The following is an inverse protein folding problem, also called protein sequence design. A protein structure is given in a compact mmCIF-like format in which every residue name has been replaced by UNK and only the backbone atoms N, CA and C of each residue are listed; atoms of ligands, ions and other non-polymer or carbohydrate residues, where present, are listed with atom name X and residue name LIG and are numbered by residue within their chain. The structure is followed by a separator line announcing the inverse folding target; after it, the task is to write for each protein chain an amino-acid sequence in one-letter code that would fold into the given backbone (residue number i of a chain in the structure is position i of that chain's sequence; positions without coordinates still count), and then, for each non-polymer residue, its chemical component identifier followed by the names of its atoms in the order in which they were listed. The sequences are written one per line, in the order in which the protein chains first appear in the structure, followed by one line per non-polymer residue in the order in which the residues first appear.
data_IF_295792769843
#
_entry.id   IF_295792769843
#
_cell.length_a   1.000
_cell.length_b   1.000
_cell.length_c   1.000
_cell.angle_alpha   90.00
_cell.angle_beta   90.00
_cell.angle_gamma   90.00
#
_symmetry.space_group_name_H-M   'P 1'
#
loop_
_entity.id
_entity.type
_entity.pdbx_description
1 polymer ?
#
# COMPACT_ATOMS: atom_id res chain seq x y z
N UNK A 1 -23.67 -7.67 1.20
CA UNK A 1 -22.36 -8.51 -0.11
C UNK A 1 -20.98 -7.20 0.26
N UNK A 2 -20.06 -8.16 1.00
CA UNK A 2 -18.99 -7.81 1.28
C UNK A 2 -17.58 -7.54 0.25
N UNK A 3 -17.59 -6.43 -0.85
CA UNK A 3 -16.49 -6.47 -1.63
C UNK A 3 -15.36 -5.82 -1.43
N UNK A 4 -15.17 -4.85 0.07
CA UNK A 4 -13.78 -5.31 0.64
C UNK A 4 -13.00 -6.40 0.44
N UNK A 5 -12.20 -6.32 -0.10
CA UNK A 5 -10.44 -7.09 0.12
C UNK A 5 -9.87 -6.94 0.38
N UNK A 6 -9.81 -5.77 1.39
CA UNK A 6 -8.37 -5.09 2.37
C UNK A 6 -8.54 -5.24 3.56
N UNK A 7 -8.02 -5.54 4.63
CA UNK A 7 -7.42 -5.74 5.74
C UNK A 7 -8.17 -4.21 6.37
N UNK A 8 -6.94 -3.58 5.95
CA UNK A 8 -7.75 -2.08 6.58
C UNK A 8 -7.64 -1.25 5.43
N UNK A 9 -8.67 -0.03 5.89
CA UNK A 9 -8.40 1.61 4.98
C UNK A 9 -8.39 2.83 5.83
N UNK A 10 -7.26 3.68 5.51
CA UNK A 10 -6.74 4.49 6.34
C UNK A 10 -7.65 6.20 5.58
N UNK A 11 -8.39 6.43 6.21
CA UNK A 11 -8.72 7.58 5.63
C UNK A 11 -8.25 9.45 5.95
N UNK A 12 -8.21 10.22 4.98
CA UNK A 12 -7.40 11.27 5.00
C UNK A 12 -8.00 12.43 4.64
N UNK A 13 -9.35 12.99 5.30
CA UNK A 13 -10.43 13.93 4.68
C UNK A 13 -11.09 12.64 3.87
N UNK A 14 -11.35 13.07 2.12
CA UNK A 14 -11.93 12.42 1.15
C UNK A 14 -10.90 11.24 0.39
N UNK A 15 -10.29 10.89 1.03
CA UNK A 15 -9.09 10.06 0.50
C UNK A 15 -9.09 8.69 1.67
N UNK A 16 -9.29 7.59 0.44
CA UNK A 16 -8.84 6.20 0.97
C UNK A 16 -7.92 5.70 0.74
N UNK A 17 -7.10 4.79 1.95
CA UNK A 17 -6.19 4.19 1.48
C UNK A 17 -6.23 2.82 1.93
N UNK A 18 -6.37 2.11 1.33
CA UNK A 18 -6.99 0.36 1.51
C UNK A 18 -5.09 -0.13 1.26
N UNK A 19 -5.34 -1.11 2.94
CA UNK A 19 -3.85 -1.19 3.11
C UNK A 19 -4.11 -3.11 3.22
N UNK A 20 -3.24 -3.62 2.76
CA UNK A 20 -3.13 -4.73 2.89
C UNK A 20 -2.14 -5.22 3.45
N UNK A 21 -2.96 -5.83 4.70
CA UNK A 21 -1.71 -6.47 5.89
C UNK A 21 -1.31 -7.78 5.77
N UNK A 22 0.25 -8.63 5.48
CA UNK A 22 0.86 -9.97 5.68
C UNK A 22 1.54 -10.28 6.60
N UNK A 23 1.03 -10.73 7.68
CA UNK A 23 1.39 -11.05 9.44
C UNK A 23 2.96 -11.90 9.58
N UNK A 24 3.32 -12.19 9.75
CA UNK A 24 4.64 -13.40 10.49
C UNK A 24 4.46 -13.86 9.99
N UNK A 25 2.99 -15.07 10.45
CA UNK A 25 2.46 -15.78 10.11
C UNK A 25 2.40 -16.32 9.02
N UNK A 26 1.88 -15.58 7.97
CA UNK A 26 1.38 -15.80 6.71
C UNK A 26 2.64 -15.88 5.78
N UNK A 27 3.45 -15.11 5.86
CA UNK A 27 4.33 -14.84 5.38
C UNK A 27 5.76 -13.99 6.16
N UNK A 28 6.81 -14.51 6.57
CA UNK A 28 8.03 -14.35 7.49
C UNK A 28 8.36 -12.50 6.15
N UNK A 29 8.78 -12.95 5.28
CA UNK A 29 9.15 -11.97 4.06
C UNK A 29 8.00 -11.48 2.80
N UNK A 30 8.11 -10.63 3.04
CA UNK A 30 6.83 -10.02 2.07
C UNK A 30 6.99 -10.66 0.30
N UNK A 31 6.49 -11.23 -0.23
CA UNK A 31 6.20 -11.81 -1.55
C UNK A 31 6.14 -11.17 -2.75
N UNK A 32 6.56 -11.34 -4.12
CA UNK A 32 6.01 -10.63 -5.23
C UNK A 32 4.40 -11.21 -5.30
N UNK A 33 4.10 -12.18 -4.87
CA UNK A 33 2.44 -12.65 -4.64
C UNK A 33 1.72 -11.60 -3.87
N UNK A 34 1.61 -11.78 -2.97
CA UNK A 34 1.74 -10.78 -2.20
C UNK A 34 1.03 -9.48 -2.84
N UNK A 35 2.04 -8.83 -3.14
CA UNK A 35 1.86 -7.15 -3.81
C UNK A 35 0.95 -7.70 -5.10
N UNK A 36 0.53 -8.65 -5.96
CA UNK A 36 0.25 -8.96 -7.25
C UNK A 36 -1.23 -8.95 -6.36
N UNK A 37 -1.40 -9.55 -5.87
CA UNK A 37 -2.94 -9.50 -5.10
C UNK A 37 -3.23 -8.63 -4.72
N UNK A 38 -2.35 -8.00 -3.79
CA UNK A 38 -3.06 -6.08 -3.77
C UNK A 38 -3.44 -5.36 -4.86
N UNK A 39 -2.96 -5.58 -5.90
CA UNK A 39 -2.65 -4.98 -7.25
C UNK A 39 -4.24 -5.65 -7.62
N UNK A 40 -4.40 -6.88 -7.92
CA UNK A 40 -5.31 -7.35 -8.28
C UNK A 40 -6.87 -6.97 -7.40
N UNK A 41 -6.98 -7.01 -6.16
CA UNK A 41 -7.68 -6.47 -5.31
C UNK A 41 -8.18 -4.46 -5.73
N UNK A 42 -7.09 -4.21 -5.85
CA UNK A 42 -7.49 -2.69 -6.33
C UNK A 42 -8.08 -2.70 -8.15
N UNK A 43 -7.55 -3.65 -8.67
CA UNK A 43 -8.10 -3.37 -9.76
C UNK A 43 -9.88 -3.85 -9.69
N UNK A 44 -9.93 -4.76 -8.89
CA UNK A 44 -11.48 -5.27 -8.74
C UNK A 44 -12.23 -4.04 -8.12
N UNK A 45 -11.56 -3.36 -7.56
CA UNK A 45 -12.27 -2.25 -6.11
C UNK A 45 -12.66 -0.73 -7.46
N UNK A 46 -11.61 -0.59 -8.23
CA UNK A 46 -11.90 0.01 -8.97
C UNK A 46 -13.40 -0.17 -10.03
N UNK A 47 -12.94 -1.67 -10.80
CA UNK A 47 -14.04 -1.94 -11.50
C UNK A 47 -15.63 -2.18 -11.11
N UNK A 48 -15.40 -1.76 -9.48
CA UNK A 48 -16.95 -2.34 -9.01
C UNK A 48 -17.67 -0.58 -8.34
N UNK A 49 -16.56 0.33 -8.60
CA UNK A 49 -16.91 1.79 -8.18
C UNK A 49 -16.83 1.52 -6.57
N UNK A 50 -16.39 1.06 -5.69
CA UNK A 50 -16.60 0.48 -4.64
C UNK A 50 -16.39 1.71 -3.29
N UNK A 51 -15.13 2.36 -4.01
CA UNK A 51 -14.94 3.30 -2.95
C UNK A 51 -14.30 4.02 -4.16
N UNK A 52 -14.09 6.09 -3.28
CA UNK A 52 -13.59 7.14 -4.38
C UNK A 52 -12.60 6.27 -4.66
N UNK A 53 -12.55 5.84 -5.91
CA UNK A 53 -11.83 5.39 -6.77
C UNK A 53 -10.90 5.94 -7.94
N UNK A 54 -10.44 7.00 -7.10
CA UNK A 54 -9.98 7.61 -8.30
C UNK A 54 -8.11 6.65 -8.38
N UNK A 55 -8.02 6.80 -9.71
CA UNK A 55 -6.48 5.91 -9.88
C UNK A 55 -5.05 6.39 -9.17
N UNK A 56 -5.30 7.63 -9.02
CA UNK A 56 -4.41 8.23 -8.55
C UNK A 56 -4.23 8.14 -7.21
N UNK A 57 -5.55 7.31 -6.57
CA UNK A 57 -5.03 7.11 -4.90
C UNK A 57 -4.26 5.29 -4.91
N UNK A 58 -2.98 5.94 -4.38
CA UNK A 58 -1.97 4.16 -4.11
C UNK A 58 -2.84 3.35 -3.30
N UNK A 59 -2.16 2.51 -3.08
CA UNK A 59 -2.94 1.42 -1.99
C UNK A 59 -0.95 0.91 -1.54
N UNK A 60 -1.20 0.58 0.02
CA UNK A 60 -0.57 -0.13 1.01
C UNK A 60 -0.06 -1.27 0.88
N UNK A 61 0.81 -1.98 1.12
CA UNK A 61 1.19 -3.38 1.47
C UNK A 61 1.99 -3.30 2.74
N UNK A 62 1.75 -3.60 3.56
CA UNK A 62 2.52 -3.84 5.29
C UNK A 62 2.91 -5.32 5.06
N UNK A 63 4.02 -5.89 5.16
CA UNK A 63 4.60 -6.90 5.50
C UNK A 63 5.57 -6.77 7.04
N UNK A 64 6.15 -8.20 7.41
CA UNK A 64 6.63 -8.14 8.42
C UNK A 64 8.04 -7.99 8.05
N UNK A 65 8.80 -7.98 6.91
CA UNK A 65 10.25 -7.73 6.43
C UNK A 65 10.10 -7.69 4.54
N UNK A 66 10.76 -7.25 4.05
CA UNK A 66 11.03 -7.11 2.72
C UNK A 66 12.11 -7.67 2.61
N UNK A 67 11.60 -8.17 1.15
CA UNK A 67 12.53 -8.58 0.73
C UNK A 67 13.93 -8.58 0.24
N UNK A 68 15.14 -8.93 0.74
CA UNK A 68 16.58 -8.97 0.66
C UNK A 68 16.57 -8.62 -0.96
N UNK A 69 16.19 -9.24 -2.24
CA UNK A 69 16.30 -8.46 -3.28
C UNK A 69 14.62 -8.07 -4.12
N UNK A 70 14.79 -6.80 -4.20
CA UNK A 70 13.61 -6.57 -4.24
C UNK A 70 13.56 -5.92 -6.35
N UNK A 71 14.68 -6.40 -7.07
CA UNK A 71 13.97 -6.13 -8.13
C UNK A 71 12.98 -6.24 -8.82
N UNK A 72 12.52 -7.66 -8.84
CA UNK A 72 11.31 -8.18 -9.40
C UNK A 72 9.96 -7.65 -9.00
N UNK A 73 9.93 -7.11 -7.70
CA UNK A 73 9.01 -6.81 -6.97
C UNK A 73 8.83 -4.99 -7.02
N UNK A 74 9.86 -4.70 -7.47
CA UNK A 74 10.34 -2.97 -8.19
C UNK A 74 9.79 -2.85 -9.48
N UNK A 75 10.55 -4.38 -10.02
CA UNK A 75 9.65 -3.60 -11.41
C UNK A 75 8.15 -3.81 -12.02
N UNK A 76 7.48 -5.15 -10.58
CA UNK A 76 6.23 -5.16 -10.98
C UNK A 76 5.38 -4.11 -10.63
N UNK A 77 5.72 -3.12 -9.40
CA UNK A 77 5.61 -1.91 -8.98
C UNK A 77 5.37 -0.78 -10.28
N UNK A 78 6.23 -0.67 -11.27
CA UNK A 78 6.96 0.41 -11.83
C UNK A 78 5.96 -0.03 -12.73
N UNK A 79 5.63 -1.35 -13.55
CA UNK A 79 5.60 -1.05 -14.72
C UNK A 79 3.39 -1.10 -14.62
N UNK A 80 2.98 -1.49 -13.49
CA UNK A 80 1.58 -1.44 -13.24
C UNK A 80 1.45 0.64 -13.02
N UNK A 81 2.61 1.06 -12.02
CA UNK A 81 2.23 2.53 -12.69
C UNK A 81 2.17 2.84 -13.87
N UNK A 82 3.45 2.63 -15.02
CA UNK A 82 3.45 2.99 -16.30
C UNK A 82 2.26 2.45 -17.31
N UNK A 83 1.47 1.58 -17.29
CA UNK A 83 0.48 0.96 -17.41
C UNK A 83 -0.67 1.53 -17.52
N UNK A 84 -1.10 1.20 -16.45
CA UNK A 84 -2.58 1.86 -15.75
C UNK A 84 -2.56 2.92 -14.64
N UNK A 85 -1.55 3.59 -14.37
CA UNK A 85 -1.64 4.73 -13.64
C UNK A 85 -1.35 4.45 -11.96
N UNK A 86 -1.64 3.27 -11.87
CA UNK A 86 -2.36 2.42 -10.41
C UNK A 86 -1.11 2.73 -9.46
N UNK A 87 -0.60 3.14 -8.28
CA UNK A 87 0.12 3.28 -7.17
C UNK A 87 0.13 2.24 -6.23
N UNK A 88 0.99 1.83 -5.83
CA UNK A 88 1.40 0.85 -4.76
C UNK A 88 2.82 1.31 -3.90
N UNK A 89 2.22 1.36 -2.62
CA UNK A 89 3.42 1.52 -1.40
C UNK A 89 3.77 0.33 -1.00
N UNK A 90 4.77 -0.12 -0.35
CA UNK A 90 5.27 -1.33 0.25
C UNK A 90 6.35 -1.03 1.58
N UNK A 91 6.28 -1.33 2.59
CA UNK A 91 6.58 -1.16 4.00
C UNK A 91 6.91 -2.36 4.82
N UNK A 92 8.05 -2.21 5.18
CA UNK A 92 7.67 -3.48 6.77
C UNK A 92 7.02 -3.01 8.27
N UNK A 93 6.64 -3.38 9.05
CA UNK A 93 6.09 -3.20 10.27
C UNK A 93 6.79 -2.16 10.78
N UNK A 94 8.81 -2.54 11.21
CA UNK A 94 9.34 -1.98 11.67
C UNK A 94 9.25 -0.63 11.15
N UNK A 95 9.76 -0.05 9.74
CA UNK A 95 9.44 1.26 9.41
C UNK A 95 8.45 2.06 9.34
N UNK A 96 6.96 1.07 9.41
CA UNK A 96 5.70 1.35 9.48
C UNK A 96 5.86 2.53 11.42
N UNK A 97 6.20 1.73 12.03
CA UNK A 97 5.88 1.78 13.53
C UNK A 97 6.85 3.02 14.06
N UNK A 98 8.33 3.21 13.11
CA UNK A 98 9.08 4.07 13.22
C UNK A 98 8.18 5.32 12.71
N UNK A 99 7.77 5.09 11.43
CA UNK A 99 6.63 6.91 10.93
C UNK A 99 6.12 7.39 11.57
N UNK A 100 5.50 6.37 12.31
CA UNK A 100 4.51 6.15 12.78
C UNK A 100 4.67 6.99 14.66
N UNK A 101 5.92 6.83 15.31
CA UNK A 101 6.18 7.03 16.56
C UNK A 101 6.99 8.49 15.73
N UNK A 102 7.52 8.84 15.19
CA UNK A 102 7.98 10.20 14.29
C UNK A 102 6.52 10.92 14.14
N UNK A 103 5.33 10.80 13.52
CA UNK A 103 4.49 11.61 13.48
C UNK A 103 4.06 11.88 14.97
N UNK A 104 3.98 11.14 15.91
CA UNK A 104 3.73 11.74 17.06
C UNK A 104 4.27 12.60 17.45
N UNK A 105 5.65 12.46 17.61
CA UNK A 105 6.71 12.81 17.99
C UNK A 105 7.00 13.88 17.82
N UNK A 106 7.34 14.51 16.69
CA UNK A 106 7.44 15.31 15.93
C UNK A 106 6.20 16.80 15.40
N UNK A 107 4.75 15.99 15.56
CA UNK A 107 3.69 16.81 15.13
C UNK A 107 3.12 16.56 14.00
N UNK A 108 4.27 15.93 13.25
CA UNK A 108 4.04 15.91 11.86
C UNK A 108 2.46 15.61 10.85
N UNK A 109 1.80 16.11 10.20
CA UNK A 109 0.67 15.58 10.07
C UNK A 109 1.03 15.00 8.69
N UNK A 110 0.19 13.96 7.99
CA UNK A 110 0.15 13.25 6.65
C UNK A 110 -0.91 13.93 5.95
N UNK A 111 -0.66 14.76 4.73
CA UNK A 111 -1.90 14.90 3.93
C UNK A 111 -2.43 14.14 2.71
N UNK A 112 -3.98 14.22 2.30
CA UNK A 112 -4.32 13.27 1.39
C UNK A 112 -3.20 13.48 0.23
N UNK A 113 -2.50 14.60 -0.10
CA UNK A 113 -1.82 14.52 -1.51
C UNK A 113 -0.60 13.77 -1.26
N UNK A 114 -0.13 13.95 -0.05
CA UNK A 114 1.36 12.80 -0.19
C UNK A 114 0.96 11.53 -0.06
N UNK A 115 -0.85 11.14 0.72
CA UNK A 115 -1.00 9.81 0.58
C UNK A 115 -1.25 9.09 -0.53
N UNK A 116 -1.77 9.92 -1.27
CA UNK A 116 -2.25 9.38 -3.34
C UNK A 116 -1.32 9.19 -3.86
N UNK A 117 0.07 9.53 -3.40
CA UNK A 117 1.65 9.39 -4.19
C UNK A 117 2.22 8.65 -3.81
N UNK A 118 1.94 7.64 -2.75
CA UNK A 118 2.55 6.45 -2.13
C UNK A 118 3.08 5.63 -3.17
N UNK A 119 4.04 5.14 -3.58
CA UNK A 119 5.01 4.33 -5.02
C UNK A 119 6.33 3.80 -4.11
N UNK A 120 6.57 2.38 -4.36
CA UNK A 120 7.35 1.89 -4.19
C UNK A 120 8.07 1.47 -2.62
N UNK A 121 9.09 1.40 -2.39
CA UNK A 121 9.61 1.11 -1.27
C UNK A 121 9.35 2.17 0.17
N UNK A 122 8.67 1.98 1.09
CA UNK A 122 8.68 2.98 2.17
C UNK A 122 9.78 3.36 3.22
N UNK A 123 11.03 3.96 2.90
CA UNK A 123 11.80 4.02 3.85
C UNK A 123 12.02 5.41 4.71
N UNK A 124 12.41 4.89 5.96
CA UNK A 124 12.60 6.18 7.14
C UNK A 124 14.16 6.90 5.88
#
# INVERSE_FOLDING_TARGET
VNYQRWDACVWVGDYALPVEIKSPTEEVMLSTKAVRQALENKVILLSRGGLDTRRELASLVVGNRLPNERGEMSNLIDDVFNTFGLRLGVVDLRTLGYLALRAVRDGVTIDAEQLSQLRGFLDV
#
